data_IF_798075842983
#
_entry.id   IF_798075842983
#
_cell.length_a   1.000
_cell.length_b   1.000
_cell.length_c   1.000
_cell.angle_alpha   90.00
_cell.angle_beta   90.00
_cell.angle_gamma   90.00
#
_symmetry.space_group_name_H-M   'P 1'
#
loop_
_entity.id
_entity.type
_entity.pdbx_description
1 polymer ?
#
# COMPACT_ATOMS: atom_id res chain seq x y z
N UNK A 1 14.94 -7.16 20.02
CA UNK A 1 15.62 -6.86 19.01
C UNK A 1 14.81 -6.09 17.24
N UNK A 2 14.91 -5.27 17.08
CA UNK A 2 13.73 -4.54 16.26
C UNK A 2 14.22 -4.84 14.96
N UNK A 3 13.36 -5.89 14.30
CA UNK A 3 13.42 -6.32 12.93
C UNK A 3 13.33 -5.13 11.64
N UNK A 4 14.58 -4.07 12.33
CA UNK A 4 14.19 -3.28 10.81
C UNK A 4 15.24 -3.98 10.08
N UNK A 5 15.27 -4.24 8.65
CA UNK A 5 15.69 -4.51 7.73
C UNK A 5 17.31 -3.40 7.68
N UNK A 6 18.22 -3.73 7.52
CA UNK A 6 19.40 -2.62 7.68
C UNK A 6 19.84 -1.77 6.60
N UNK A 7 19.37 -0.83 6.75
CA UNK A 7 19.02 0.51 5.75
C UNK A 7 20.17 0.08 4.66
N UNK A 8 21.06 -0.49 4.55
CA UNK A 8 22.30 -1.32 2.98
C UNK A 8 21.25 -2.43 2.06
N UNK A 9 21.06 -2.83 2.74
CA UNK A 9 20.06 -4.27 1.92
C UNK A 9 19.25 -3.28 1.38
N UNK A 10 18.46 -2.34 1.78
CA UNK A 10 17.41 -1.55 1.15
C UNK A 10 18.22 -0.49 -0.10
N UNK A 11 19.34 -0.11 0.18
CA UNK A 11 20.35 -0.17 -0.93
C UNK A 11 20.44 -0.75 -1.86
N UNK A 12 20.78 -1.98 -1.63
CA UNK A 12 21.20 -2.99 -2.55
C UNK A 12 20.08 -3.30 -4.07
N UNK A 13 18.88 -3.86 -2.71
CA UNK A 13 18.03 -3.76 -3.74
C UNK A 13 17.67 -2.72 -4.52
N UNK A 14 17.05 -1.71 -4.37
CA UNK A 14 17.10 0.11 -4.73
C UNK A 14 18.10 -0.86 -5.84
N UNK A 15 19.10 -0.51 -5.98
CA UNK A 15 20.86 -0.73 -7.32
C UNK A 15 20.46 -1.35 -7.95
N UNK A 16 20.08 -3.36 -7.74
CA UNK A 16 19.22 -4.09 -8.43
C UNK A 16 19.11 -3.86 -9.25
N UNK A 17 17.06 -3.46 -8.93
CA UNK A 17 15.95 -3.20 -9.36
C UNK A 17 16.44 -2.14 -10.51
N UNK A 18 16.99 -1.27 -10.17
CA UNK A 18 17.40 0.19 -11.01
C UNK A 18 18.42 0.14 -12.13
N UNK A 19 19.16 -1.27 -11.67
CA UNK A 19 20.35 -1.55 -13.18
C UNK A 19 19.73 -2.65 -14.02
N UNK A 20 18.17 -2.80 -14.33
CA UNK A 20 17.75 -3.26 -15.33
C UNK A 20 17.17 -1.99 -16.44
N UNK A 21 17.06 -0.90 -15.83
CA UNK A 21 17.06 0.80 -16.83
C UNK A 21 18.19 1.12 -17.92
N UNK A 22 17.82 0.41 -18.77
CA UNK A 22 19.63 1.16 -19.30
C UNK A 22 19.89 2.72 -19.34
N UNK A 23 19.10 3.62 -19.53
CA UNK A 23 19.56 4.83 -19.45
C UNK A 23 19.88 5.10 -17.64
N UNK A 24 19.77 4.74 -16.95
CA UNK A 24 20.36 5.15 -15.50
C UNK A 24 21.86 4.26 -15.22
N UNK A 25 21.71 2.78 -15.93
CA UNK A 25 22.99 1.76 -15.94
C UNK A 25 23.99 2.37 -15.41
N UNK A 26 24.51 3.83 -15.89
CA UNK A 26 25.91 4.17 -16.00
C UNK A 26 26.05 4.93 -14.06
N UNK A 27 24.68 5.53 -13.93
CA UNK A 27 24.91 6.14 -12.41
C UNK A 27 24.56 4.82 -11.65
N UNK A 28 24.12 3.68 -11.91
CA UNK A 28 23.73 3.15 -10.71
C UNK A 28 24.80 1.85 -10.88
N UNK A 29 25.97 1.81 -11.50
CA UNK A 29 27.23 0.94 -11.05
C UNK A 29 28.34 2.19 -10.80
N UNK A 30 27.81 3.27 -10.63
CA UNK A 30 28.64 4.40 -9.87
C UNK A 30 28.43 4.20 -8.47
N UNK A 31 26.97 4.45 -8.00
CA UNK A 31 26.54 4.13 -6.51
C UNK A 31 26.32 2.85 -6.44
N UNK A 32 26.53 1.98 -6.95
CA UNK A 32 26.45 0.36 -6.33
C UNK A 32 28.62 0.23 -5.83
N UNK A 33 29.18 0.93 -6.60
CA UNK A 33 30.91 0.99 -6.33
C UNK A 33 30.79 1.60 -4.76
N UNK A 34 30.35 2.47 -5.34
CA UNK A 34 30.65 3.63 -4.15
C UNK A 34 29.75 2.78 -2.41
N UNK A 35 28.94 2.40 -3.14
CA UNK A 35 27.97 1.10 -1.77
C UNK A 35 29.00 0.20 -1.40
N UNK A 36 29.97 -0.21 -2.11
CA UNK A 36 30.56 -1.56 -2.00
C UNK A 36 32.09 -1.23 -1.49
N UNK A 37 32.46 0.06 -1.79
CA UNK A 37 33.78 0.48 -0.91
C UNK A 37 33.71 0.77 0.52
N UNK A 38 32.51 0.73 1.16
CA UNK A 38 32.21 1.12 2.45
C UNK A 38 32.52 -0.49 2.83
N UNK A 39 33.17 -0.19 4.30
CA UNK A 39 33.73 -1.26 5.06
C UNK A 39 32.40 -1.47 5.95
N UNK A 40 32.01 -2.84 5.94
CA UNK A 40 30.95 -3.96 6.83
C UNK A 40 29.41 -2.65 6.58
N UNK A 41 29.19 -2.88 5.48
CA UNK A 41 27.92 -1.68 5.02
C UNK A 41 26.48 -1.56 5.87
N UNK A 42 26.63 -2.84 5.96
CA UNK A 42 25.21 -3.48 6.52
C UNK A 42 25.58 -3.30 8.48
N UNK A 43 26.25 -3.07 8.82
CA UNK A 43 26.98 -2.12 10.32
C UNK A 43 27.44 -0.85 10.47
N UNK A 44 27.49 0.07 8.91
CA UNK A 44 27.95 1.19 9.10
C UNK A 44 27.00 2.12 8.17
N UNK A 45 26.13 1.79 7.38
CA UNK A 45 25.69 2.56 6.91
C UNK A 45 24.28 3.27 7.36
N UNK A 46 23.89 3.63 7.84
CA UNK A 46 22.73 4.53 8.21
C UNK A 46 21.27 4.95 7.88
N UNK A 47 20.99 5.39 8.22
CA UNK A 47 19.17 5.47 7.99
C UNK A 47 19.56 7.56 7.29
N UNK A 48 20.55 8.24 7.55
CA UNK A 48 21.25 9.33 7.17
C UNK A 48 21.72 9.14 5.98
N UNK A 49 22.38 8.27 5.37
CA UNK A 49 23.15 7.82 4.40
C UNK A 49 22.12 7.14 3.55
N UNK A 50 21.12 6.40 4.06
CA UNK A 50 20.14 6.10 3.11
C UNK A 50 19.69 7.14 2.40
N UNK A 51 18.94 8.08 3.08
CA UNK A 51 18.52 9.00 2.50
C UNK A 51 19.23 9.99 1.44
N UNK A 52 20.10 10.07 1.80
CA UNK A 52 21.03 10.58 0.95
C UNK A 52 21.73 9.91 -0.24
N UNK A 53 21.66 8.64 -0.52
CA UNK A 53 21.74 7.53 -1.55
C UNK A 53 20.59 7.74 -2.49
N UNK A 54 18.79 7.71 -1.91
CA UNK A 54 17.80 7.66 -2.18
C UNK A 54 17.48 9.05 -3.22
N UNK A 55 18.08 10.15 -2.48
CA UNK A 55 17.65 11.24 -2.87
C UNK A 55 18.97 11.83 -3.79
N UNK A 56 20.40 11.51 -3.75
CA UNK A 56 20.87 11.71 -5.01
C UNK A 56 20.87 10.56 -6.46
N UNK A 57 19.85 9.35 -5.65
CA UNK A 57 19.54 8.48 -7.16
C UNK A 57 18.36 8.97 -7.40
N UNK A 58 17.29 10.47 -6.90
CA UNK A 58 15.84 10.38 -7.53
C UNK A 58 16.23 12.13 -8.02
N UNK A 59 17.22 12.95 -7.12
CA UNK A 59 18.13 13.72 -7.97
C UNK A 59 18.62 13.52 -10.08
N UNK A 60 19.60 12.72 -9.96
CA UNK A 60 20.15 12.40 -11.06
C UNK A 60 18.65 11.69 -12.40
N UNK A 61 18.08 10.72 -11.63
CA UNK A 61 16.81 10.87 -12.48
C UNK A 61 16.41 12.21 -12.88
N UNK A 62 15.84 13.03 -12.34
CA UNK A 62 15.48 14.10 -12.59
C UNK A 62 16.07 15.13 -13.84
N UNK A 63 17.81 14.71 -13.53
CA UNK A 63 18.37 15.92 -14.05
C UNK A 63 18.17 15.67 -15.46
N UNK A 64 18.72 13.77 -15.81
CA UNK A 64 19.16 12.94 -16.91
C UNK A 64 17.85 13.13 -18.04
N UNK A 65 16.58 13.91 -17.94
CA UNK A 65 15.32 14.05 -18.90
C UNK A 65 14.86 12.75 -18.68
N UNK A 66 15.06 11.44 -17.93
CA UNK A 66 14.30 10.49 -17.84
C UNK A 66 13.20 10.42 -17.34
N UNK A 67 12.27 11.42 -17.38
CA UNK A 67 10.97 12.09 -17.18
C UNK A 67 10.13 10.96 -17.66
N UNK A 68 10.21 9.85 -18.51
CA UNK A 68 9.60 8.93 -18.59
C UNK A 68 9.59 7.38 -18.10
N UNK A 69 10.82 7.18 -16.38
CA UNK A 69 11.05 6.50 -16.37
C UNK A 69 11.36 6.30 -14.80
N UNK A 70 11.54 7.56 -14.08
CA UNK A 70 11.63 7.01 -12.63
C UNK A 70 10.32 7.66 -11.49
N UNK A 71 9.69 8.61 -12.18
CA UNK A 71 8.26 8.80 -11.96
C UNK A 71 7.49 9.05 -12.95
N UNK A 72 6.81 7.93 -14.02
CA UNK A 72 6.28 7.73 -15.15
C UNK A 72 5.02 9.01 -14.62
N UNK A 73 5.15 10.28 -14.95
CA UNK A 73 3.75 11.22 -14.93
C UNK A 73 2.69 11.07 -16.10
N UNK A 74 2.18 9.56 -15.69
CA UNK A 74 1.51 9.91 -17.18
C UNK A 74 0.07 10.58 -16.67
N UNK A 75 -0.84 11.63 -17.78
CA UNK A 75 -1.69 12.22 -18.39
C UNK A 75 -3.00 11.30 -18.32
N UNK A 76 -3.38 11.00 -17.46
CA UNK A 76 -4.79 10.11 -17.67
C UNK A 76 -5.48 10.57 -18.64
N UNK A 77 -5.94 12.20 -18.96
CA UNK A 77 -6.59 12.87 -20.03
C UNK A 77 -5.77 13.98 -20.87
N UNK A 78 -6.32 14.05 -22.01
CA UNK A 78 -5.90 14.90 -22.96
C UNK A 78 -5.07 16.07 -22.69
N UNK A 79 -5.59 16.45 -21.11
CA UNK A 79 -5.17 17.87 -20.71
C UNK A 79 -4.13 17.82 -19.69
N UNK A 80 -4.10 16.93 -19.10
CA UNK A 80 -2.62 17.02 -18.48
C UNK A 80 -2.98 17.38 -16.86
N UNK A 81 -4.41 17.09 -16.89
CA UNK A 81 -5.33 17.69 -15.47
C UNK A 81 -5.05 16.39 -14.37
N UNK A 82 -4.77 14.58 -14.87
CA UNK A 82 -4.29 14.39 -13.74
C UNK A 82 -3.14 13.54 -14.00
N UNK A 83 -2.37 13.32 -13.02
CA UNK A 83 -1.04 13.17 -13.47
C UNK A 83 -0.73 12.05 -12.80
N UNK A 84 -0.67 10.66 -12.85
CA UNK A 84 -0.34 9.59 -12.01
C UNK A 84 0.89 9.28 -12.07
N UNK A 85 1.85 9.55 -10.89
CA UNK A 85 3.06 8.88 -10.78
C UNK A 85 3.32 7.53 -10.68
N UNK A 86 3.98 6.95 -10.92
CA UNK A 86 4.21 5.45 -11.03
C UNK A 86 6.35 5.37 -10.71
N UNK A 87 6.09 4.77 -9.42
CA UNK A 87 7.81 4.62 -8.98
C UNK A 87 8.17 3.15 -9.52
N UNK A 88 9.49 3.68 -9.19
CA UNK A 88 10.55 2.24 -10.35
C UNK A 88 10.16 1.07 -9.74
N UNK A 89 10.52 1.62 -8.11
CA UNK A 89 10.04 0.28 -7.48
C UNK A 89 9.40 -0.05 -6.17
N UNK A 90 8.92 -1.32 -5.79
CA UNK A 90 8.28 -1.56 -4.30
C UNK A 90 9.05 -0.67 -3.17
N UNK A 91 10.24 -1.05 -3.55
CA UNK A 91 11.16 -0.08 -2.35
C UNK A 91 11.44 1.32 -2.80
N UNK A 92 11.06 1.63 -3.83
CA UNK A 92 10.69 3.35 -3.61
C UNK A 92 9.82 3.79 -3.22
N UNK A 93 8.47 2.52 -3.48
CA UNK A 93 6.68 2.97 -2.79
C UNK A 93 6.84 3.07 -1.04
N UNK A 94 8.08 2.05 -0.54
CA UNK A 94 8.10 2.15 0.29
C UNK A 94 8.79 2.80 1.79
N UNK A 95 10.05 3.32 0.49
CA UNK A 95 10.57 5.07 0.78
C UNK A 95 9.61 6.31 0.68
N UNK A 96 8.95 6.06 -0.19
CA UNK A 96 8.07 7.02 -0.02
C UNK A 96 7.01 6.97 1.27
N UNK A 97 6.52 6.39 1.05
CA UNK A 97 5.36 5.81 2.80
C UNK A 97 6.22 6.29 3.40
N UNK A 98 7.54 5.42 4.20
CA UNK A 98 7.99 6.10 5.46
C UNK A 98 8.77 7.86 5.44
N UNK A 99 9.03 8.10 4.26
CA UNK A 99 9.33 9.50 4.40
C UNK A 99 8.45 10.51 4.18
N UNK A 100 7.43 10.33 3.60
CA UNK A 100 6.08 10.99 4.18
C UNK A 100 5.49 11.37 5.31
N UNK A 101 5.60 9.71 5.74
CA UNK A 101 5.22 9.57 7.58
C UNK A 101 6.11 10.32 8.70
N UNK A 102 4.97 11.00 9.21
CA UNK A 102 5.87 11.96 10.19
C UNK A 102 5.54 11.04 11.89
N UNK A 103 6.29 10.69 12.55
CA UNK A 103 6.34 10.41 13.21
C UNK A 103 6.11 11.18 14.65
N UNK A 104 5.66 12.06 14.42
CA UNK A 104 5.18 13.14 15.59
C UNK A 104 3.20 13.33 15.41
N UNK A 105 3.22 12.76 14.26
CA UNK A 105 1.69 12.83 14.25
C UNK A 105 0.73 11.78 14.38
N UNK A 106 -0.37 12.15 15.81
CA UNK A 106 -0.64 11.14 16.22
C UNK A 106 -2.09 10.35 15.26
N UNK A 107 -2.24 9.34 15.67
CA UNK A 107 -3.43 8.81 15.03
C UNK A 107 -4.85 9.02 15.48
N UNK A 108 -5.73 9.71 14.77
CA UNK A 108 -6.70 10.80 15.30
C UNK A 108 -8.11 9.36 16.03
N UNK A 109 -7.97 9.03 17.04
CA UNK A 109 -8.98 7.81 17.55
C UNK A 109 -9.91 8.27 18.26
N UNK A 110 -9.91 9.59 18.59
CA UNK A 110 -11.36 10.37 18.39
C UNK A 110 -12.64 9.96 17.27
N UNK A 111 -11.62 10.34 15.93
CA UNK A 111 -12.75 10.26 14.89
C UNK A 111 -12.76 8.73 14.33
N UNK A 112 -11.56 7.72 14.54
CA UNK A 112 -11.83 6.56 14.21
C UNK A 112 -11.20 5.45 15.61
N UNK A 113 -12.44 5.00 15.88
CA UNK A 113 -11.99 4.86 17.27
C UNK A 113 -11.53 2.78 17.04
N UNK A 114 -11.75 2.41 15.96
CA UNK A 114 -11.42 1.17 15.25
C UNK A 114 -11.25 1.00 13.63
N UNK A 115 -11.07 -0.40 13.98
CA UNK A 115 -10.61 -0.74 11.92
C UNK A 115 -11.96 -0.36 11.05
N UNK A 116 -13.17 -0.81 11.65
CA UNK A 116 -14.56 -0.61 11.02
C UNK A 116 -14.99 0.48 10.88
N UNK A 117 -14.64 1.79 11.90
CA UNK A 117 -15.05 3.02 11.23
C UNK A 117 -14.15 3.78 10.62
N UNK A 118 -12.38 3.41 10.81
CA UNK A 118 -11.84 4.31 9.35
C UNK A 118 -11.98 3.07 8.46
N UNK A 119 -12.37 2.07 7.80
CA UNK A 119 -12.58 1.57 6.67
C UNK A 119 -14.14 2.41 6.15
N UNK A 120 -15.28 2.25 6.55
CA UNK A 120 -16.07 2.84 6.86
C UNK A 120 -15.86 4.20 6.16
N UNK A 121 -14.93 5.08 6.79
CA UNK A 121 -14.82 6.39 6.51
C UNK A 121 -13.58 6.40 5.24
N UNK A 122 -13.05 5.17 4.95
CA UNK A 122 -12.39 5.04 3.70
C UNK A 122 -13.35 4.95 2.58
N UNK A 123 -14.14 3.74 3.28
CA UNK A 123 -15.18 3.69 1.43
C UNK A 123 -16.21 4.82 1.17
N UNK A 124 -16.13 5.75 2.06
CA UNK A 124 -17.00 6.66 1.79
C UNK A 124 -16.28 7.67 0.98
N UNK A 125 -14.77 7.88 0.55
CA UNK A 125 -14.31 8.51 -0.28
C UNK A 125 -13.91 7.54 -1.47
N UNK A 126 -14.47 6.65 -1.87
CA UNK A 126 -14.23 6.01 -3.13
C UNK A 126 -14.69 6.04 -3.98
N UNK A 127 -14.56 6.31 -5.29
CA UNK A 127 -14.57 6.68 -6.65
C UNK A 127 -14.69 6.35 -7.66
N UNK A 128 -15.89 6.50 -8.22
CA UNK A 128 -16.64 5.49 -9.16
C UNK A 128 -15.85 5.71 -10.71
N UNK A 129 -15.90 6.67 -10.67
CA UNK A 129 -14.36 6.94 -12.07
C UNK A 129 -13.04 5.85 -12.20
N UNK A 130 -12.42 5.80 -10.44
CA UNK A 130 -11.13 5.44 -10.44
C UNK A 130 -11.36 3.82 -10.19
N UNK A 131 -12.69 3.59 -9.67
CA UNK A 131 -12.94 1.54 -9.94
C UNK A 131 -13.59 0.84 -11.15
N UNK A 132 -13.91 1.91 -12.10
CA UNK A 132 -14.30 1.88 -13.55
C UNK A 132 -13.07 2.22 -14.73
N UNK A 133 -12.11 2.66 -14.25
CA UNK A 133 -10.94 2.37 -14.65
C UNK A 133 -10.42 1.09 -15.32
N UNK A 134 -9.79 1.03 -16.32
CA UNK A 134 -9.70 -0.11 -17.12
C UNK A 134 -8.09 -0.68 -17.19
N UNK A 135 -7.46 0.61 -16.77
CA UNK A 135 -5.91 0.65 -16.97
C UNK A 135 -5.42 1.14 -15.87
N UNK A 136 -4.73 0.47 -15.25
CA UNK A 136 -3.76 0.92 -13.90
C UNK A 136 -2.20 0.13 -14.05
N UNK A 137 -1.21 1.45 -14.06
CA UNK A 137 0.08 1.22 -13.69
C UNK A 137 0.42 1.02 -12.69
N UNK A 138 0.85 0.09 -12.09
CA UNK A 138 1.59 -0.12 -11.18
C UNK A 138 3.31 0.26 -10.95
N UNK A 139 3.99 -0.27 -9.99
CA UNK A 139 5.42 -0.26 -9.97
C UNK A 139 6.03 -0.23 -10.92
N UNK A 140 7.07 0.29 -12.18
CA UNK A 140 7.80 -0.47 -12.87
C UNK A 140 6.90 -0.73 -14.00
N UNK A 141 5.52 0.56 -14.03
CA UNK A 141 4.56 0.26 -15.40
C UNK A 141 4.16 -0.69 -15.48
N UNK A 142 3.67 -2.03 -14.87
CA UNK A 142 3.12 -3.25 -15.06
C UNK A 142 1.87 -3.35 -14.54
N UNK A 143 1.15 -3.48 -15.59
CA UNK A 143 -0.59 -3.06 -15.40
C UNK A 143 -0.71 -4.32 -14.35
N UNK A 144 -1.20 -3.22 -13.77
CA UNK A 144 -1.98 -4.47 -12.26
C UNK A 144 -3.02 -5.16 -12.78
N UNK A 145 -3.66 -6.06 -12.00
CA UNK A 145 -4.28 -7.29 -12.33
C UNK A 145 -5.38 -5.98 -11.89
N UNK A 146 -6.82 -6.33 -12.48
CA UNK A 146 -8.11 -5.87 -11.90
C UNK A 146 -8.74 -5.89 -11.11
N UNK A 147 -7.91 -6.82 -9.80
CA UNK A 147 -7.67 -7.22 -8.76
C UNK A 147 -7.08 -6.07 -7.92
N UNK A 148 -6.24 -5.37 -8.22
CA UNK A 148 -5.48 -3.93 -7.66
C UNK A 148 -6.58 -2.58 -7.37
N UNK A 149 -7.59 -3.03 -8.12
CA UNK A 149 -8.32 -1.77 -8.04
C UNK A 149 -8.80 -1.01 -6.95
N UNK A 150 -9.40 -1.80 -6.20
CA UNK A 150 -9.38 -1.66 -4.88
C UNK A 150 -8.34 -1.31 -4.04
N UNK A 151 -7.69 -1.91 -3.42
CA UNK A 151 -6.19 -1.94 -3.33
C UNK A 151 -5.95 -0.46 -3.37
N UNK A 152 -6.02 -0.33 -4.70
CA UNK A 152 -5.27 1.33 -4.67
C UNK A 152 -6.45 1.91 -4.68
N UNK A 153 -7.55 1.92 -5.21
CA UNK A 153 -8.78 2.79 -4.28
C UNK A 153 -8.84 3.47 -3.12
N UNK A 154 -8.57 2.22 -1.99
CA UNK A 154 -8.34 2.35 -0.73
C UNK A 154 -7.14 2.93 -0.40
N UNK A 155 -5.91 2.68 -0.58
CA UNK A 155 -4.73 3.76 -0.42
C UNK A 155 -5.30 5.05 -0.83
N UNK A 156 -5.83 5.26 -2.08
CA UNK A 156 -5.71 6.85 -2.18
C UNK A 156 -6.76 7.33 -1.30
N UNK A 157 -7.95 6.74 -1.08
CA UNK A 157 -9.10 7.14 0.00
C UNK A 157 -8.47 7.36 1.35
N UNK A 158 -8.22 6.31 2.11
CA UNK A 158 -7.07 6.29 3.30
C UNK A 158 -6.66 7.80 3.59
N UNK A 159 -5.51 7.93 2.13
CA UNK A 159 -4.63 8.96 2.16
C UNK A 159 -5.38 10.48 2.05
N UNK A 160 -6.50 10.21 1.99
CA UNK A 160 -7.85 11.39 2.00
C UNK A 160 -8.08 11.27 3.23
N UNK A 161 -8.30 10.57 3.99
CA UNK A 161 -9.28 10.23 5.31
C UNK A 161 -8.36 10.78 6.70
N UNK A 162 -6.72 10.16 6.18
CA UNK A 162 -6.18 10.19 7.45
C UNK A 162 -4.75 11.38 7.28
N UNK A 163 -4.37 11.54 5.89
CA UNK A 163 -3.36 12.18 5.44
C UNK A 163 -2.18 11.65 5.12
N UNK A 164 -1.70 12.00 4.14
CA UNK A 164 -0.02 11.49 4.04
C UNK A 164 0.74 11.48 5.14
N UNK A 165 0.57 12.08 6.05
CA UNK A 165 1.48 12.12 7.02
C UNK A 165 1.70 11.09 7.95
N UNK A 166 0.57 10.51 7.56
CA UNK A 166 -0.15 8.90 8.86
C UNK A 166 0.79 8.07 8.07
N UNK A 167 1.41 7.26 9.23
CA UNK A 167 2.09 5.90 9.21
C UNK A 167 1.49 4.95 8.57
N UNK A 168 0.92 4.78 7.46
CA UNK A 168 0.35 3.46 6.51
C UNK A 168 1.65 2.97 5.55
N UNK A 169 1.38 1.90 6.00
CA UNK A 169 2.23 0.81 5.04
C UNK A 169 1.32 -0.05 4.53
N UNK A 170 1.60 -0.03 2.71
CA UNK A 170 0.84 -1.10 2.41
C UNK A 170 1.27 -2.46 1.70
N UNK A 171 1.13 -3.58 2.18
CA UNK A 171 1.43 -5.04 1.45
C UNK A 171 2.60 -5.33 2.11
N UNK A 172 2.48 -5.35 4.10
CA UNK A 172 3.70 -5.58 4.37
C UNK A 172 3.90 -6.75 5.13
N UNK A 173 4.63 -7.33 6.03
CA UNK A 173 5.46 -8.50 6.45
C UNK A 173 6.59 -8.06 6.94
N UNK A 174 6.92 -8.56 8.28
CA UNK A 174 7.38 -8.14 9.04
C UNK A 174 8.66 -9.40 9.17
N UNK A 175 8.60 -10.79 8.35
CA UNK A 175 9.01 -11.38 8.21
C UNK A 175 9.43 -12.16 6.83
N UNK A 176 8.40 -11.52 5.91
CA UNK A 176 8.38 -11.81 4.52
C UNK A 176 7.20 -13.43 4.23
N UNK A 177 7.11 -13.21 5.24
CA UNK A 177 5.64 -14.53 4.71
C UNK A 177 4.42 -14.14 4.74
N UNK A 178 3.70 -14.23 4.34
CA UNK A 178 2.45 -13.37 3.89
C UNK A 178 2.50 -11.94 4.15
N UNK A 179 1.79 -11.18 3.44
CA UNK A 179 1.81 -9.44 3.25
C UNK A 179 0.13 -9.29 3.57
N UNK A 180 -0.05 -8.82 4.35
CA UNK A 180 -1.07 -7.84 4.95
C UNK A 180 -1.53 -6.40 3.90
N UNK A 181 -2.66 -6.35 3.37
CA UNK A 181 -2.56 -5.44 2.21
C UNK A 181 -2.47 -3.47 2.95
N UNK A 182 -3.14 -3.55 4.15
CA UNK A 182 -2.83 -2.21 4.79
C UNK A 182 -2.46 -2.75 6.32
N UNK A 183 -1.43 -1.37 6.93
CA UNK A 183 -0.57 -1.79 8.08
C UNK A 183 -0.88 -0.24 8.65
N UNK A 184 -1.46 0.16 9.77
CA UNK A 184 -1.26 1.25 10.47
C UNK A 184 -0.35 0.90 11.36
N UNK A 185 0.37 1.21 11.68
CA UNK A 185 1.64 1.14 12.41
C UNK A 185 1.45 1.74 14.37
N UNK A 186 0.72 3.04 14.04
CA UNK A 186 0.56 3.57 15.47
C UNK A 186 -0.59 3.44 16.12
N UNK A 187 -1.42 2.18 15.42
CA UNK A 187 -2.08 1.90 16.10
C UNK A 187 -2.30 0.11 16.10
N UNK A 188 -1.68 0.03 15.25
CA UNK A 188 -1.33 -1.54 14.97
C UNK A 188 -2.48 -2.19 14.87
N UNK A 189 -3.58 -1.76 13.55
CA UNK A 189 -4.00 -2.08 12.55
C UNK A 189 -3.88 -2.51 11.34
N UNK A 190 -4.77 -3.68 10.76
CA UNK A 190 -4.28 -4.15 9.86
C UNK A 190 -6.05 -4.42 8.87
N UNK A 191 -6.10 -3.72 7.57
CA UNK A 191 -7.14 -3.72 6.65
C UNK A 191 -6.06 -4.99 5.40
N UNK A 192 -7.21 -6.33 5.30
CA UNK A 192 -7.38 -7.05 4.12
C UNK A 192 -8.37 -6.96 3.06
N UNK A 193 -7.95 -6.53 1.86
CA UNK A 193 -8.83 -6.38 0.62
C UNK A 193 -9.26 -7.55 0.00
N UNK A 194 -10.11 -8.11 -0.44
CA UNK A 194 -10.52 -9.07 -1.36
C UNK A 194 -11.36 -8.57 -2.54
N UNK A 195 -11.41 -9.29 -3.26
CA UNK A 195 -12.54 -9.50 -4.63
C UNK A 195 -13.22 -10.47 -4.96
N UNK A 196 -14.92 -10.60 -5.03
CA UNK A 196 -15.50 -11.49 -5.18
C UNK A 196 -15.34 -12.58 -4.61
N UNK A 197 -14.80 -12.45 -3.18
CA UNK A 197 -14.71 -14.00 -2.10
C UNK A 197 -13.46 -14.74 -3.47
N UNK A 198 -12.50 -14.09 -3.59
CA UNK A 198 -11.39 -14.90 -4.22
C UNK A 198 -10.62 -15.12 -2.90
N UNK A 199 -10.28 -16.70 -2.88
CA UNK A 199 -9.81 -17.31 -1.69
C UNK A 199 -10.46 -16.81 -0.25
N UNK A 200 -10.83 -16.34 -0.18
CA UNK A 200 -11.94 -15.74 0.97
C UNK A 200 -11.75 -16.69 2.41
N UNK A 201 -11.62 -17.89 2.21
CA UNK A 201 -11.27 -18.99 3.44
C UNK A 201 -9.46 -18.56 3.52
N UNK A 202 -8.48 -18.67 2.87
CA UNK A 202 -7.52 -19.09 3.26
C UNK A 202 -6.90 -17.59 3.32
N UNK A 203 -7.27 -16.51 3.19
CA UNK A 203 -7.13 -14.94 3.66
C UNK A 203 -7.72 -14.83 4.85
N UNK A 204 -9.09 -15.28 5.58
CA UNK A 204 -9.70 -15.40 7.22
C UNK A 204 -8.85 -15.93 7.82
N UNK A 205 -8.53 -17.24 7.50
CA UNK A 205 -7.83 -18.23 8.23
C UNK A 205 -6.15 -17.42 8.13
N UNK A 206 -6.00 -16.73 7.93
CA UNK A 206 -4.29 -15.94 8.10
C UNK A 206 -4.20 -15.38 9.76
N UNK A 207 -5.62 -14.43 9.71
CA UNK A 207 -6.17 -13.91 11.21
C UNK A 207 -6.45 -14.68 11.63
N UNK A 208 -6.56 -16.44 12.26
CA UNK A 208 -6.56 -17.42 13.47
C UNK A 208 -4.86 -17.15 13.96
N UNK A 209 -5.34 -17.68 15.14
CA UNK A 209 -3.98 -18.11 16.23
C UNK A 209 -2.91 -18.95 15.36
N UNK A 210 -3.67 -20.26 14.54
CA UNK A 210 -2.50 -20.97 14.27
C UNK A 210 -2.15 -20.23 12.58
N UNK A 211 -2.74 -19.46 11.92
CA UNK A 211 -3.14 -18.43 10.57
C UNK A 211 -1.15 -17.62 10.28
N UNK A 212 -1.08 -17.37 9.40
CA UNK A 212 -0.36 -16.50 8.99
C UNK A 212 0.33 -15.44 9.86
N UNK A 213 -1.20 -14.70 10.24
CA UNK A 213 -0.92 -13.47 10.88
C UNK A 213 -1.31 -13.81 12.23
N UNK A 214 -1.31 -15.06 12.89
CA UNK A 214 -1.72 -15.38 14.52
C UNK A 214 -0.70 -15.34 15.20
N UNK A 215 0.96 -15.31 14.76
CA UNK A 215 1.63 -15.03 15.58
C UNK A 215 2.11 -12.89 15.97
N UNK A 216 1.91 -12.47 14.62
CA UNK A 216 1.59 -10.93 14.64
C UNK A 216 0.33 -10.91 16.25
N UNK A 217 -0.62 -11.22 15.91
CA UNK A 217 -2.22 -10.96 16.98
C UNK A 217 -1.38 -11.30 18.35
N UNK A 218 -0.88 -12.38 18.51
CA UNK A 218 -0.10 -12.95 19.60
C UNK A 218 0.71 -12.06 20.29
N UNK A 219 1.56 -11.54 19.71
CA UNK A 219 2.52 -10.18 19.94
C UNK A 219 2.24 -9.38 20.34
N UNK A 220 1.27 -8.95 19.86
CA UNK A 220 0.02 -7.39 19.60
C UNK A 220 1.17 -6.71 18.76
N UNK A 221 1.48 -7.11 18.17
CA UNK A 221 1.72 -6.27 16.62
C UNK A 221 1.07 -5.74 15.68
N UNK A 222 -0.04 -6.83 15.40
CA UNK A 222 -1.47 -6.56 15.61
C UNK A 222 -2.64 -6.70 15.85
N UNK A 223 -3.25 -5.74 16.64
CA UNK A 223 -4.13 -5.16 17.76
C UNK A 223 -5.96 -5.33 17.48
N UNK A 224 -5.76 -5.25 16.46
CA UNK A 224 -6.99 -4.71 15.53
C UNK A 224 -6.92 -5.08 14.16
N UNK A 225 -7.95 -5.73 13.05
CA UNK A 225 -7.86 -6.01 12.00
C UNK A 225 -9.07 -5.91 11.21
N UNK A 226 -9.54 -5.73 9.96
CA UNK A 226 -10.92 -6.22 9.28
C UNK A 226 -10.49 -6.69 7.95
N UNK A 227 -10.75 -7.83 7.74
CA UNK A 227 -11.20 -8.19 6.20
C UNK A 227 -12.46 -7.35 5.49
N UNK A 228 -11.95 -6.87 4.27
CA UNK A 228 -13.21 -6.35 3.26
C UNK A 228 -13.07 -7.02 2.05
N UNK A 229 -14.03 -7.86 1.82
CA UNK A 229 -14.37 -8.22 0.44
C UNK A 229 -15.70 -7.16 -0.38
N UNK A 230 -14.56 -7.13 -1.58
CA UNK A 230 -15.34 -6.15 -2.36
C UNK A 230 -15.82 -7.33 -3.64
N UNK A 231 -17.50 -6.62 -3.64
CA UNK A 231 -18.12 -7.23 -4.65
C UNK A 231 -19.19 -6.63 -5.38
N UNK A 232 -19.46 -7.06 -6.19
CA UNK A 232 -20.70 -6.55 -6.98
C UNK A 232 -21.29 -8.21 -6.75
N UNK A 233 -21.64 -9.05 -6.12
CA UNK A 233 -21.89 -10.39 -6.72
C UNK A 233 -22.49 -10.08 -4.77
N UNK A 234 -23.99 -10.95 -4.54
CA UNK A 234 -24.52 -11.15 -3.45
C UNK A 234 -23.62 -12.50 -2.27
N UNK A 235 -23.14 -12.11 -1.71
CA UNK A 235 -22.28 -12.27 -0.22
C UNK A 235 -23.14 -13.83 0.04
N UNK A 236 -22.36 -14.67 0.46
CA UNK A 236 -22.58 -15.96 1.09
C UNK A 236 -22.29 -15.39 2.84
N UNK A 237 -23.09 -15.84 4.06
CA UNK A 237 -22.56 -15.46 5.07
C UNK A 237 -21.02 -16.13 4.97
N UNK A 238 -20.52 -16.74 6.83
CA UNK A 238 -18.85 -17.00 6.83
C UNK A 238 -18.88 -16.49 8.60
N UNK A 239 -18.13 -17.11 9.01
CA UNK A 239 -18.29 -17.11 10.45
C UNK A 239 -16.75 -16.48 10.71
N UNK A 240 -15.99 -15.31 10.19
CA UNK A 240 -14.45 -14.57 10.98
C UNK A 240 -15.15 -13.13 10.97
N UNK A 241 -14.04 -12.21 11.10
CA UNK A 241 -14.35 -10.76 11.59
C UNK A 241 -14.20 -10.45 10.01
N UNK A 242 -15.12 -9.83 9.34
CA UNK A 242 -15.49 -9.41 7.76
C UNK A 242 -16.24 -8.85 7.48
N UNK A 243 -16.16 -7.93 6.70
CA UNK A 243 -17.38 -6.82 5.78
C UNK A 243 -17.25 -7.66 4.67
N UNK A 244 -18.49 -7.27 3.87
CA UNK A 244 -18.82 -7.40 2.27
C UNK A 244 -19.15 -5.83 1.94
N UNK A 245 -18.65 -5.07 1.09
CA UNK A 245 -19.09 -3.91 0.17
C UNK A 245 -19.38 -4.17 -1.12
N UNK A 246 -20.71 -4.42 -1.25
CA UNK A 246 -21.47 -4.63 -1.97
C UNK A 246 -21.72 -3.97 -3.32
N UNK A 247 -21.04 -3.22 -4.24
CA UNK A 247 -21.48 -2.51 -5.08
C UNK A 247 -22.08 -2.66 -5.99
N UNK A 248 -22.76 -1.85 -6.55
CA UNK A 248 -23.70 -1.75 -7.72
C UNK A 248 -22.97 -2.21 -8.88
N UNK A 249 -23.34 -3.15 -9.63
CA UNK A 249 -22.97 -2.94 -10.53
C UNK A 249 -22.15 -1.92 -11.96
N UNK A 250 -22.62 -1.07 -11.62
CA UNK A 250 -22.19 0.79 -12.37
C UNK A 250 -21.07 1.18 -11.15
N UNK A 251 -20.78 0.84 -10.06
CA UNK A 251 -20.02 1.48 -8.86
C UNK A 251 -21.08 2.98 -8.67
N UNK A 252 -22.22 2.83 -8.78
CA UNK A 252 -22.77 3.66 -8.30
C UNK A 252 -23.04 4.33 -6.99
N UNK A 253 -23.07 2.70 -6.14
CA UNK A 253 -23.36 3.03 -4.64
C UNK A 253 -22.86 1.61 -4.31
N UNK A 254 -22.51 1.74 -3.03
CA UNK A 254 -22.20 0.44 -2.07
C UNK A 254 -23.14 0.75 -0.70
N UNK A 255 -23.38 -0.31 -0.07
CA UNK A 255 -24.07 -1.50 0.97
C UNK A 255 -22.91 -1.80 1.49
N UNK A 256 -22.40 -2.04 2.93
CA UNK A 256 -21.87 -2.41 3.72
C UNK A 256 -22.37 -3.79 4.60
N UNK A 257 -21.76 -4.76 4.46
CA UNK A 257 -22.73 -5.99 5.72
C UNK A 257 -21.71 -6.26 6.13
N UNK A 258 -22.27 -6.86 7.37
CA UNK A 258 -21.11 -7.86 7.59
C UNK A 258 -20.53 -9.37 7.79
N UNK A 259 -20.50 -10.07 8.60
CA UNK A 259 -20.44 -11.45 7.92
C UNK A 259 -21.70 -12.22 7.85
N UNK A 260 -22.54 -11.91 8.59
CA UNK A 260 -23.72 -12.65 8.15
C UNK A 260 -24.62 -12.16 7.26
N UNK A 261 -24.18 -11.52 6.39
CA UNK A 261 -25.12 -10.46 5.85
C UNK A 261 -25.94 -9.19 6.48
N UNK A 262 -25.77 -9.20 7.53
CA UNK A 262 -26.47 -7.85 7.92
C UNK A 262 -26.15 -6.64 7.37
N UNK A 263 -26.76 -5.40 7.36
CA UNK A 263 -26.42 -4.02 7.04
C UNK A 263 -25.56 -3.65 8.36
N UNK A 264 -24.35 -3.37 8.08
CA UNK A 264 -23.29 -2.45 8.94
C UNK A 264 -23.22 -1.20 8.68
N UNK A 265 -23.48 -0.91 7.48
CA UNK A 265 -23.30 0.86 7.16
C UNK A 265 -24.10 1.02 5.87
N UNK A 266 -25.47 1.82 6.28
CA UNK A 266 -26.21 1.92 5.03
C UNK A 266 -25.92 2.17 3.71
N UNK A 267 -26.63 1.88 2.65
CA UNK A 267 -26.15 2.23 1.11
C UNK A 267 -25.78 3.73 1.04
N UNK A 268 -24.38 3.91 0.47
CA UNK A 268 -24.06 4.96 0.00
C UNK A 268 -23.49 5.57 -1.24
N UNK A 269 -23.42 6.43 -1.91
CA UNK A 269 -22.91 6.84 -3.20
C UNK A 269 -21.61 7.24 -3.19
N UNK A 270 -21.19 6.45 -4.21
CA UNK A 270 -19.63 6.52 -4.46
C UNK A 270 -19.20 8.26 -4.99
N UNK A 271 -18.40 8.98 -4.68
CA UNK A 271 -17.27 10.08 -5.24
C UNK A 271 -17.64 9.77 -6.68
N UNK A 272 -17.35 10.86 -7.10
CA UNK A 272 -17.20 10.79 -8.78
C UNK A 272 -15.79 10.52 -9.08
#
# INVERSE_FOLDING_TARGET
MNGQLPPYYALETILSELSEVPELSGFIVVKDNELNAIEKPAETITIIDFYRYSTAILDYVKSSNTDSLALHTEALDSWGTEIICILLTNLHAKFVEYYLADPGVEFPREKFPDAKALAEATLRQFSRRNLRAVTRFGVGAIIRPVEATYQDEFYRSLHTVLGYAMNVTSEWSPDGVGRIDFRLSSVRWGIELLREGDRLHDHCQRFTTDGAYGKWIQQGLLEDWLVIDCRTSSPRSYDTKLWRAVFAPDFSDVEVRDQYNQVVVDRFALTE
#
